data_IF_693944203508
#
_entry.id   IF_693944203508
#
_cell.length_a   1.000
_cell.length_b   1.000
_cell.length_c   1.000
_cell.angle_alpha   90.00
_cell.angle_beta   90.00
_cell.angle_gamma   90.00
#
_symmetry.space_group_name_H-M   'P 1'
#
loop_
_entity.id
_entity.type
_entity.pdbx_description
1 polymer ?
#
# COMPACT_ATOMS: atom_id res chain seq x y z
N UNK A 1 -16.61 3.74 -21.33
CA UNK A 1 -16.55 3.83 -19.66
C UNK A 1 -14.91 3.62 -18.97
N UNK A 2 -14.58 4.87 -18.87
CA UNK A 2 -13.31 5.42 -18.22
C UNK A 2 -13.56 6.37 -17.43
N UNK A 3 -13.62 5.90 -15.98
CA UNK A 3 -13.32 6.91 -14.93
C UNK A 3 -11.87 7.46 -14.83
N UNK A 4 -11.71 8.52 -15.30
CA UNK A 4 -10.55 9.55 -14.65
C UNK A 4 -10.97 9.68 -13.26
N UNK A 5 -10.25 9.45 -12.71
CA UNK A 5 -9.90 10.35 -11.25
C UNK A 5 -9.63 10.99 -11.17
N UNK A 6 -9.98 12.29 -10.43
CA UNK A 6 -9.47 13.57 -10.21
C UNK A 6 -8.71 13.77 -9.26
N UNK A 7 -7.54 14.01 -9.34
CA UNK A 7 -6.35 13.68 -7.90
C UNK A 7 -6.41 15.34 -7.50
N UNK A 8 -7.40 15.78 -7.49
CA UNK A 8 -7.71 17.47 -6.56
C UNK A 8 -9.03 17.44 -5.77
N UNK A 9 -9.27 16.30 -5.33
CA UNK A 9 -10.59 16.72 -4.59
C UNK A 9 -10.15 15.93 -2.79
N UNK A 10 -8.56 15.31 -2.76
CA UNK A 10 -8.85 14.92 -1.58
C UNK A 10 -8.19 15.96 -1.05
N UNK A 11 -8.55 17.33 -1.01
CA UNK A 11 -7.91 18.63 -0.06
C UNK A 11 -8.70 18.93 0.92
N UNK A 12 -9.90 17.96 2.12
CA UNK A 12 -10.02 17.89 3.55
C UNK A 12 -9.34 17.28 4.31
N UNK A 13 -8.96 17.98 5.25
CA UNK A 13 -8.16 17.52 6.49
C UNK A 13 -9.56 16.54 7.02
N UNK A 14 -8.93 15.20 6.85
CA UNK A 14 -10.12 14.68 7.44
C UNK A 14 -9.19 13.68 9.12
N UNK A 15 -9.56 13.82 9.92
CA UNK A 15 -9.17 13.19 11.53
C UNK A 15 -8.80 11.73 11.21
N UNK A 16 -7.55 11.39 11.04
CA UNK A 16 -7.09 10.38 10.29
C UNK A 16 -7.17 9.09 11.04
N UNK A 17 -7.62 9.13 12.06
CA UNK A 17 -7.57 7.86 13.25
C UNK A 17 -8.90 6.80 13.50
N UNK A 18 -10.15 7.58 13.01
CA UNK A 18 -11.18 7.17 13.30
C UNK A 18 -11.70 6.12 11.83
N UNK A 19 -11.32 6.90 10.68
CA UNK A 19 -11.82 5.95 10.01
C UNK A 19 -10.66 4.82 9.79
N UNK A 20 -9.32 4.89 9.82
CA UNK A 20 -9.12 3.67 9.98
C UNK A 20 -9.45 2.51 10.74
N UNK A 21 -10.02 2.99 11.88
CA UNK A 21 -10.66 1.67 13.16
C UNK A 21 -11.78 1.51 12.30
N UNK A 22 -12.47 1.76 11.82
CA UNK A 22 -13.85 1.39 11.03
C UNK A 22 -13.38 0.24 9.67
N UNK A 23 -12.51 1.28 8.75
CA UNK A 23 -12.22 0.46 7.68
C UNK A 23 -11.44 -1.02 7.92
N UNK A 24 -10.36 -1.25 9.30
CA UNK A 24 -9.73 -2.38 9.52
C UNK A 24 -10.78 -3.39 10.28
N UNK A 25 -11.76 -3.24 10.96
CA UNK A 25 -12.91 -4.21 10.63
C UNK A 25 -13.24 -5.00 9.88
N UNK A 26 -13.61 -4.50 8.55
CA UNK A 26 -13.51 -5.16 7.21
C UNK A 26 -12.58 -5.74 6.88
N UNK A 27 -11.09 -5.59 7.58
CA UNK A 27 -10.22 -6.71 6.91
C UNK A 27 -9.54 -7.31 8.06
N UNK A 28 -10.13 -7.29 9.29
CA UNK A 28 -9.59 -8.49 10.21
C UNK A 28 -10.06 -9.82 10.44
N UNK A 29 -10.45 -10.35 9.35
CA UNK A 29 -10.73 -11.54 8.60
C UNK A 29 -9.84 -12.37 7.97
N UNK A 30 -8.95 -11.50 7.15
CA UNK A 30 -8.61 -11.70 5.80
C UNK A 30 -6.91 -11.80 6.95
N UNK A 31 -6.09 -12.96 6.39
CA UNK A 31 -4.36 -13.06 6.49
C UNK A 31 -3.53 -12.41 5.51
N UNK A 32 -4.07 -12.20 4.86
CA UNK A 32 -3.44 -11.31 3.68
C UNK A 32 -3.45 -9.80 3.77
N UNK A 33 -4.54 -9.16 3.99
CA UNK A 33 -4.65 -8.22 3.87
C UNK A 33 -3.72 -7.72 5.10
N UNK A 34 -4.17 -8.42 6.75
CA UNK A 34 -3.21 -8.10 7.95
C UNK A 34 -1.66 -8.42 7.74
N UNK A 35 -0.89 -9.27 6.79
CA UNK A 35 0.46 -9.02 6.47
C UNK A 35 0.63 -7.87 5.77
N UNK A 36 0.21 -7.62 4.69
CA UNK A 36 -0.10 -5.89 3.21
C UNK A 36 -0.02 -5.17 4.62
N UNK A 37 -0.60 -5.30 5.52
CA UNK A 37 -0.63 -3.82 6.58
C UNK A 37 0.83 -3.92 7.26
N UNK A 38 1.10 -5.33 7.83
CA UNK A 38 2.06 -5.08 8.73
C UNK A 38 3.20 -4.88 7.76
N UNK A 39 3.62 -5.50 6.16
CA UNK A 39 4.87 -5.02 5.59
C UNK A 39 4.79 -3.39 5.19
N UNK A 40 3.57 -2.81 5.35
CA UNK A 40 3.32 -1.03 5.17
C UNK A 40 3.94 -1.18 5.99
N UNK A 41 3.33 -0.48 7.57
CA UNK A 41 3.89 -0.11 8.60
C UNK A 41 5.69 -0.23 8.80
N UNK A 42 6.30 -1.34 8.04
CA UNK A 42 7.73 -1.34 8.23
C UNK A 42 8.49 -0.51 7.49
N UNK A 43 7.96 -0.33 6.44
CA UNK A 43 8.67 1.24 5.32
C UNK A 43 9.43 1.89 6.51
N UNK A 44 8.84 2.55 7.37
CA UNK A 44 9.99 3.87 7.82
C UNK A 44 10.78 3.22 8.56
N UNK A 45 10.82 1.92 9.12
CA UNK A 45 11.81 1.46 10.23
C UNK A 45 12.90 0.87 8.78
N UNK A 46 12.38 0.28 7.51
CA UNK A 46 13.45 0.06 6.43
C UNK A 46 14.29 0.96 6.45
N UNK A 47 13.49 2.44 6.01
CA UNK A 47 14.57 3.45 5.56
C UNK A 47 15.40 4.17 6.87
N UNK A 48 15.30 3.68 7.59
CA UNK A 48 16.11 4.24 9.16
C UNK A 48 17.23 3.03 9.06
N UNK A 49 16.71 2.06 8.86
CA UNK A 49 17.72 0.50 8.82
C UNK A 49 18.58 1.09 7.45
N UNK A 50 18.27 1.57 6.61
CA UNK A 50 18.81 1.60 5.47
C UNK A 50 20.15 2.82 5.25
N UNK A 51 19.40 3.70 6.42
CA UNK A 51 20.04 5.02 6.49
C UNK A 51 21.29 4.94 7.59
N UNK A 52 21.36 4.04 8.53
CA UNK A 52 22.24 3.67 9.58
C UNK A 52 23.66 2.28 8.80
N UNK A 53 23.02 1.46 8.02
CA UNK A 53 24.03 0.55 7.46
C UNK A 53 24.21 1.04 6.26
N UNK A 54 23.90 2.43 5.33
CA UNK A 54 24.30 2.74 4.06
C UNK A 54 24.40 1.74 3.44
N UNK A 55 23.37 0.51 3.19
CA UNK A 55 22.87 -0.75 2.19
C UNK A 55 21.96 -0.49 1.54
N UNK A 56 21.44 0.08 0.21
CA UNK A 56 20.62 -0.03 -0.42
C UNK A 56 19.57 -1.04 -0.76
N UNK A 57 20.69 -2.45 -1.07
CA UNK A 57 20.10 -4.01 -1.02
C UNK A 57 18.96 -4.14 0.27
N UNK A 58 18.69 -2.93 1.51
CA UNK A 58 18.15 -3.23 2.17
C UNK A 58 16.62 -2.81 1.90
N UNK A 59 16.34 -1.96 0.81
CA UNK A 59 15.23 -1.26 0.34
C UNK A 59 15.06 -2.34 -0.81
N UNK A 60 15.68 -2.77 -1.74
CA UNK A 60 15.43 -3.46 -3.05
C UNK A 60 14.75 -4.95 -2.33
N UNK A 61 15.33 -5.56 -1.29
CA UNK A 61 15.24 -7.02 -0.93
C UNK A 61 13.68 -6.46 -0.28
N UNK A 62 13.46 -5.22 0.71
CA UNK A 62 11.82 -4.75 1.36
C UNK A 62 11.04 -4.61 -0.55
N UNK A 63 11.14 -4.08 -1.20
CA UNK A 63 10.25 -3.81 -2.14
C UNK A 63 9.85 -5.16 -2.54
N UNK A 64 10.73 -5.91 -3.24
CA UNK A 64 10.46 -7.46 -3.87
C UNK A 64 9.27 -8.32 -2.90
N UNK A 65 9.71 -8.12 -1.83
CA UNK A 65 9.05 -8.90 -0.40
C UNK A 65 7.77 -8.66 -0.35
N UNK A 66 7.44 -7.28 -0.79
CA UNK A 66 6.23 -6.29 -0.98
C UNK A 66 5.68 -6.95 -1.90
N UNK A 67 6.07 -6.66 -3.47
CA UNK A 67 5.05 -7.22 -4.43
C UNK A 67 4.85 -8.31 -4.43
N UNK A 68 5.61 -9.53 -4.03
CA UNK A 68 4.90 -10.70 -3.78
C UNK A 68 4.30 -11.26 -3.08
N UNK A 69 4.15 -10.53 -1.72
CA UNK A 69 2.81 -10.08 -0.67
C UNK A 69 1.32 -9.72 -2.33
N UNK A 70 1.54 -8.39 -2.39
CA UNK A 70 0.66 -7.49 -3.32
C UNK A 70 0.10 -9.09 -4.48
N UNK A 71 1.39 -9.60 -4.75
CA UNK A 71 0.70 -10.02 -6.29
C UNK A 71 -0.01 -11.41 -5.63
N UNK A 72 0.67 -12.05 -4.37
CA UNK A 72 -0.06 -13.37 -3.70
C UNK A 72 -1.79 -12.63 -3.08
N UNK A 73 -1.91 -11.46 -2.79
CA UNK A 73 -3.22 -10.99 -2.29
C UNK A 73 -4.21 -10.60 -3.13
N UNK A 74 -3.56 -10.67 -4.68
CA UNK A 74 -4.67 -9.80 -5.61
C UNK A 74 -5.78 -10.74 -5.31
N UNK A 75 -5.58 -12.39 -5.86
CA UNK A 75 -6.65 -13.07 -6.19
C UNK A 75 -7.58 -13.65 -5.04
N UNK A 76 -7.21 -13.06 -3.94
CA UNK A 76 -7.99 -13.19 -2.61
C UNK A 76 -8.64 -12.18 -1.81
N UNK A 77 -7.65 -10.64 -2.12
CA UNK A 77 -8.59 -9.09 -1.79
C UNK A 77 -8.99 -8.61 -3.04
N UNK A 78 -10.45 -9.80 -3.60
CA UNK A 78 -11.13 -9.07 -4.80
C UNK A 78 -11.78 -7.36 -4.24
N UNK A 79 -11.48 -6.64 -5.46
CA UNK A 79 -12.05 -5.17 -4.43
C UNK A 79 -14.10 -5.23 -5.72
N UNK A 80 -13.44 -5.56 -6.77
CA UNK A 80 -15.12 -5.79 -7.81
C UNK A 80 -15.80 -6.84 -7.54
N UNK A 81 -16.60 -6.12 -6.84
CA UNK A 81 -18.30 -6.82 -6.45
C UNK A 81 -18.26 -7.09 -4.88
N UNK A 82 -17.66 -6.47 -4.20
CA UNK A 82 -17.64 -6.96 -2.56
C UNK A 82 -18.51 -5.62 -2.15
N UNK A 83 -19.20 -5.73 -1.12
CA UNK A 83 -19.78 -4.24 -0.66
C UNK A 83 -18.77 -3.24 -0.26
N UNK A 84 -19.61 -1.75 -0.43
CA UNK A 84 -18.73 -0.94 0.00
C UNK A 84 -17.51 -0.41 0.89
N UNK A 85 -17.70 -0.81 2.05
CA UNK A 85 -17.09 -0.88 2.88
C UNK A 85 -15.47 -1.62 3.33
N UNK A 86 -15.84 -2.77 2.20
CA UNK A 86 -14.79 -3.63 2.33
C UNK A 86 -14.05 -3.29 1.16
N UNK A 87 -15.04 -2.88 -0.08
CA UNK A 87 -14.27 -2.61 -1.39
C UNK A 87 -13.31 -1.51 -1.03
N UNK A 88 -13.77 -0.32 -0.20
CA UNK A 88 -12.86 1.09 0.35
C UNK A 88 -11.92 0.63 0.98
N UNK A 89 -11.79 -0.51 2.03
CA UNK A 89 -10.81 -0.91 2.67
C UNK A 89 -9.82 -1.71 1.64
N UNK A 90 -10.10 -2.33 1.00
CA UNK A 90 -9.25 -2.72 0.45
C UNK A 90 -8.48 -2.31 -0.37
N UNK A 91 -9.10 -0.92 -1.27
CA UNK A 91 -8.44 -0.52 -2.12
C UNK A 91 -7.48 0.83 -1.63
N UNK A 92 -7.56 1.22 0.00
CA UNK A 92 -7.28 1.96 0.67
C UNK A 92 -5.84 1.40 0.89
N UNK A 93 -5.57 -0.25 1.37
CA UNK A 93 -4.37 -1.26 0.86
C UNK A 93 -3.42 -0.96 0.02
N UNK A 94 -4.52 -0.93 -1.20
CA UNK A 94 -3.71 -1.43 -2.15
C UNK A 94 -3.09 0.33 -3.06
N UNK A 95 -3.54 1.24 -2.86
CA UNK A 95 -3.34 2.58 -3.04
C UNK A 95 -1.57 3.17 -2.52
N UNK A 96 -2.19 2.20 -0.58
CA UNK A 96 -1.22 2.45 0.71
C UNK A 96 0.12 1.75 -0.37
N UNK A 97 -0.04 0.43 -0.46
CA UNK A 97 1.14 -0.38 -1.27
C UNK A 97 1.70 0.36 -2.91
N UNK A 98 0.79 1.29 -3.38
CA UNK A 98 1.55 1.95 -4.65
C UNK A 98 2.29 3.02 -4.15
N UNK A 99 1.90 3.93 -3.14
CA UNK A 99 2.80 5.18 -2.71
C UNK A 99 4.17 4.46 -1.90
N UNK A 100 4.14 3.25 -1.28
CA UNK A 100 5.26 2.61 -0.87
C UNK A 100 6.00 2.36 -1.84
N UNK A 101 5.67 1.50 -2.67
CA UNK A 101 6.52 1.16 -3.76
C UNK A 101 7.05 2.29 -5.15
N UNK A 102 5.66 3.51 -5.08
CA UNK A 102 6.77 4.71 -5.86
C UNK A 102 8.18 5.41 -4.93
N UNK A 103 7.44 5.33 -3.61
CA UNK A 103 8.57 5.88 -2.97
C UNK A 103 9.82 5.60 -2.96
N UNK A 104 10.02 3.98 -2.23
CA UNK A 104 10.81 3.19 -2.68
C UNK A 104 11.67 2.83 -4.03
N UNK A 105 11.18 3.05 -5.37
CA UNK A 105 11.69 3.43 -6.21
C UNK A 105 12.62 4.57 -6.39
N UNK A 106 11.72 5.55 -6.47
CA UNK A 106 12.39 7.21 -6.45
C UNK A 106 13.61 7.15 -5.44
N UNK A 107 13.60 6.59 -4.32
CA UNK A 107 14.63 6.64 -3.08
C UNK A 107 15.78 6.04 -4.70
N UNK A 108 15.93 4.90 -4.96
CA UNK A 108 16.88 3.78 -5.50
C UNK A 108 16.98 4.64 -6.57
N UNK A 109 16.71 5.92 -7.14
CA UNK A 109 16.70 7.01 -8.39
C UNK A 109 16.06 5.89 -9.53
N UNK A 110 14.97 4.93 -9.48
CA UNK A 110 14.51 4.29 -10.58
C UNK A 110 13.03 5.47 -10.64
N UNK A 111 12.75 5.67 -12.38
CA UNK A 111 11.38 6.17 -12.28
C UNK A 111 10.30 5.04 -12.71
N UNK A 112 9.81 4.95 -11.63
CA UNK A 112 7.76 4.23 -11.37
C UNK A 112 6.50 4.46 -13.12
N UNK A 113 6.73 3.67 -13.48
CA UNK A 113 5.70 3.60 -14.58
C UNK A 113 4.64 3.39 -13.95
N UNK A 114 3.53 4.67 -14.62
CA UNK A 114 1.98 4.26 -14.58
C UNK A 114 1.14 3.07 -15.42
N UNK A 115 1.99 2.80 -16.56
CA UNK A 115 1.28 1.89 -17.37
C UNK A 115 2.75 1.17 -18.21
N UNK A 116 2.87 -0.12 -17.96
CA UNK A 116 3.53 -1.29 -18.56
C UNK A 116 2.79 -1.89 -19.87
#
# INVERSE_FOLDING_TARGET
LIMTWDHRTFGRTITHLDLIADHVKHLAGSTHAVNLIRALAQFPDVILNTMKTQEPTTIVTYLLKMTHLLSSSYDVLRVVGEEEGVASARLAIYESARMVLRNGMELLGLTPVERM
#
